data_IF_833811807944
#
_entry.id   IF_833811807944
#
_cell.length_a   1.000
_cell.length_b   1.000
_cell.length_c   1.000
_cell.angle_alpha   90.00
_cell.angle_beta   90.00
_cell.angle_gamma   90.00
#
_symmetry.space_group_name_H-M   'P 1'
#
loop_
_entity.id
_entity.type
_entity.pdbx_description
1 polymer ?
#
# COMPACT_ATOMS: atom_id res chain seq x y z
N UNK A 1 13.12 -54.98 -21.39
CA UNK A 1 13.56 -53.48 -20.46
C UNK A 1 12.45 -52.34 -20.81
N UNK A 2 11.09 -51.90 -20.56
CA UNK A 2 10.24 -51.31 -20.60
C UNK A 2 9.99 -50.43 -19.83
N UNK A 3 10.72 -49.36 -19.71
CA UNK A 3 11.29 -48.09 -18.98
C UNK A 3 9.86 -47.48 -19.16
N UNK A 4 9.05 -46.92 -18.10
CA UNK A 4 7.80 -47.17 -17.60
C UNK A 4 8.02 -45.66 -18.51
N UNK A 5 7.63 -45.34 -20.10
CA UNK A 5 7.70 -44.30 -20.86
C UNK A 5 6.39 -43.57 -20.37
N UNK A 6 5.57 -44.12 -19.52
CA UNK A 6 4.21 -43.09 -19.51
C UNK A 6 4.22 -42.57 -18.10
N UNK A 7 5.31 -42.55 -17.14
CA UNK A 7 5.47 -41.82 -16.39
C UNK A 7 6.28 -40.77 -16.48
N UNK A 8 7.59 -41.13 -17.19
CA UNK A 8 8.30 -40.02 -18.24
C UNK A 8 7.64 -38.68 -18.44
N UNK A 9 6.66 -38.94 -19.02
CA UNK A 9 5.64 -38.26 -19.70
C UNK A 9 4.55 -37.30 -18.67
N UNK A 10 4.23 -37.86 -18.14
CA UNK A 10 3.64 -37.44 -16.40
C UNK A 10 3.94 -36.79 -16.11
N UNK A 11 5.36 -36.65 -15.73
CA UNK A 11 6.60 -36.08 -14.65
C UNK A 11 7.01 -34.47 -15.66
N UNK A 12 7.31 -35.15 -17.30
CA UNK A 12 7.39 -33.62 -18.09
C UNK A 12 6.34 -32.69 -17.65
N UNK A 13 5.06 -33.46 -17.84
CA UNK A 13 3.63 -32.58 -17.64
C UNK A 13 3.53 -31.61 -16.81
N UNK A 14 3.71 -32.30 -15.41
CA UNK A 14 3.82 -31.42 -14.22
C UNK A 14 4.78 -30.28 -14.21
N UNK A 15 5.98 -30.67 -14.32
CA UNK A 15 7.19 -29.79 -14.37
C UNK A 15 6.78 -28.72 -15.35
N UNK A 16 6.04 -29.07 -16.33
CA UNK A 16 5.98 -27.69 -17.04
C UNK A 16 4.55 -26.99 -16.62
N UNK A 17 3.82 -27.36 -15.98
CA UNK A 17 2.52 -27.03 -15.53
C UNK A 17 3.11 -26.41 -14.64
N UNK A 18 4.05 -26.57 -13.61
CA UNK A 18 4.72 -25.95 -12.44
C UNK A 18 5.35 -24.85 -12.65
N UNK A 19 6.15 -25.39 -13.93
CA UNK A 19 7.22 -24.00 -14.19
C UNK A 19 5.94 -22.77 -14.85
N UNK A 20 4.83 -22.87 -15.33
CA UNK A 20 4.48 -21.83 -15.95
C UNK A 20 3.73 -21.07 -14.75
N UNK A 21 3.05 -21.98 -13.75
CA UNK A 21 2.33 -21.22 -12.27
C UNK A 21 3.35 -20.07 -11.93
N UNK A 22 4.92 -20.75 -11.43
CA UNK A 22 6.21 -20.02 -11.20
C UNK A 22 5.81 -18.95 -12.08
N UNK A 23 6.05 -18.55 -13.29
CA UNK A 23 6.26 -17.66 -14.29
C UNK A 23 4.90 -16.82 -14.44
N UNK A 24 3.89 -17.07 -13.84
CA UNK A 24 2.27 -16.30 -13.42
C UNK A 24 2.61 -16.01 -12.53
N UNK A 25 3.09 -16.18 -11.33
CA UNK A 25 2.82 -16.23 -10.01
C UNK A 25 4.42 -14.78 -10.08
N UNK A 26 4.81 -14.98 -10.74
CA UNK A 26 6.45 -13.83 -10.35
C UNK A 26 5.97 -12.52 -11.60
N UNK A 27 4.90 -12.64 -12.44
CA UNK A 27 4.54 -11.68 -13.21
C UNK A 27 3.56 -10.34 -12.80
N UNK A 28 2.65 -12.05 -11.69
CA UNK A 28 1.39 -11.47 -11.22
C UNK A 28 2.13 -10.08 -9.87
N UNK A 29 3.27 -10.45 -9.10
CA UNK A 29 3.95 -9.95 -8.33
C UNK A 29 4.33 -8.81 -8.10
N UNK A 30 5.08 -9.01 -9.84
CA UNK A 30 5.46 -7.55 -10.29
C UNK A 30 4.55 -6.23 -10.59
N UNK A 31 3.79 -6.54 -11.93
CA UNK A 31 2.60 -5.98 -12.00
C UNK A 31 1.65 -5.16 -10.66
N UNK A 32 1.64 -5.94 -9.58
CA UNK A 32 1.05 -5.36 -8.29
C UNK A 32 1.89 -4.56 -7.76
N UNK A 33 3.32 -4.79 -7.67
CA UNK A 33 4.44 -4.07 -7.22
C UNK A 33 4.70 -2.44 -7.68
N UNK A 34 4.46 -2.36 -9.51
CA UNK A 34 3.97 -1.70 -10.19
C UNK A 34 2.99 -0.79 -9.79
N UNK A 35 2.02 -1.35 -9.89
CA UNK A 35 0.55 -0.29 -9.64
C UNK A 35 0.36 -0.05 -8.35
N UNK A 36 0.98 -0.68 -7.33
CA UNK A 36 0.83 -0.21 -5.78
C UNK A 36 1.83 1.25 -5.94
N UNK A 37 3.22 1.39 -6.83
CA UNK A 37 4.18 2.16 -6.84
C UNK A 37 3.63 3.19 -7.36
N UNK A 38 2.55 3.23 -8.62
CA UNK A 38 1.82 3.97 -9.53
C UNK A 38 0.88 4.82 -8.44
N UNK A 39 0.45 4.26 -7.76
CA UNK A 39 -0.61 4.63 -6.85
C UNK A 39 -0.25 5.48 -5.60
N UNK A 40 0.87 4.75 -5.19
CA UNK A 40 1.72 5.61 -4.42
C UNK A 40 2.40 6.87 -5.12
N UNK A 41 2.88 7.14 -5.64
CA UNK A 41 3.49 8.59 -6.91
C UNK A 41 2.10 9.41 -7.02
N UNK A 42 1.04 8.73 -7.30
CA UNK A 42 0.15 10.01 -7.45
C UNK A 42 -0.77 10.49 -5.93
N UNK A 43 -0.65 9.65 -5.13
CA UNK A 43 -1.29 10.07 -4.23
C UNK A 43 -0.45 10.63 -3.26
N UNK A 44 0.94 10.75 -3.43
CA UNK A 44 1.98 11.81 -2.80
C UNK A 44 2.26 12.68 -4.02
N UNK A 45 2.38 13.46 -5.06
CA UNK A 45 1.97 14.04 -6.15
C UNK A 45 1.06 14.82 -5.80
N UNK A 46 -0.16 14.11 -5.73
CA UNK A 46 -1.48 15.09 -5.09
C UNK A 46 -1.02 15.36 -4.21
N UNK A 47 -1.15 15.28 -3.05
CA UNK A 47 -0.42 15.55 -1.70
C UNK A 47 0.19 16.41 -1.54
N UNK A 48 1.28 16.48 -2.18
CA UNK A 48 2.51 17.19 -2.22
C UNK A 48 1.88 18.55 -3.12
N UNK A 49 1.37 18.59 -4.03
CA UNK A 49 0.74 19.62 -4.72
C UNK A 49 0.07 20.61 -4.14
N UNK A 50 -0.98 19.49 -3.46
CA UNK A 50 -2.18 20.32 -2.33
C UNK A 50 -1.52 21.35 -1.38
N UNK A 51 -0.60 20.14 -0.59
CA UNK A 51 0.00 21.34 0.63
C UNK A 51 0.92 22.37 0.20
N UNK A 52 1.61 22.80 -1.54
CA UNK A 52 2.40 23.40 -1.91
C UNK A 52 1.38 24.61 -2.22
N UNK A 53 0.24 24.58 -3.37
CA UNK A 53 -0.52 25.28 -4.00
C UNK A 53 -1.10 25.76 -2.56
N UNK A 54 -1.73 25.65 -1.90
CA UNK A 54 -2.54 25.66 -1.34
C UNK A 54 -2.30 27.27 -0.13
N UNK A 55 -1.07 27.71 0.17
CA UNK A 55 -0.63 28.62 1.18
C UNK A 55 -0.61 29.89 -0.56
N UNK A 56 -0.46 29.33 -1.63
CA UNK A 56 -0.27 30.10 -2.68
C UNK A 56 -1.51 31.46 -3.17
N UNK A 57 -2.73 30.33 -3.34
CA UNK A 57 -4.10 30.79 -3.48
C UNK A 57 -4.39 31.38 -2.78
N UNK A 58 -5.27 32.48 -2.89
CA UNK A 58 -5.81 33.73 -2.10
C UNK A 58 -7.03 33.33 -2.13
N UNK A 59 -7.85 33.28 -1.11
CA UNK A 59 -9.46 33.06 -0.94
C UNK A 59 -10.68 34.46 -1.91
N UNK A 60 -9.84 34.72 -2.37
CA UNK A 60 -10.89 36.16 -3.21
C UNK A 60 -11.56 35.41 -4.89
N UNK A 61 -12.26 35.58 -5.11
CA UNK A 61 -13.35 34.78 -6.47
C UNK A 61 -13.71 33.87 -6.30
N UNK A 62 -15.71 33.24 -6.62
CA UNK A 62 -15.89 32.28 -7.36
C UNK A 62 -15.83 31.08 -7.35
N UNK A 63 -14.39 30.97 -6.83
CA UNK A 63 -14.12 29.22 -6.99
C UNK A 63 -14.60 28.17 -5.49
N UNK A 64 -14.56 28.92 -4.46
CA UNK A 64 -15.13 28.54 -2.99
C UNK A 64 -16.28 27.53 -3.66
N UNK A 65 -17.44 27.65 -4.44
CA UNK A 65 -18.31 26.80 -4.40
C UNK A 65 -18.24 25.50 -4.88
N UNK A 66 -16.57 25.41 -5.49
CA UNK A 66 -16.46 24.02 -6.34
C UNK A 66 -15.16 23.74 -5.17
N UNK A 67 -14.37 24.24 -4.64
CA UNK A 67 -13.24 23.90 -3.97
C UNK A 67 -13.61 24.05 -2.50
N UNK A 68 -13.51 22.63 -2.08
CA UNK A 68 -13.30 22.31 -0.17
C UNK A 68 -12.60 23.64 0.15
N UNK A 69 -13.20 24.15 1.25
CA UNK A 69 -12.75 25.28 2.43
C UNK A 69 -10.66 24.98 3.05
N UNK A 70 -10.44 25.74 2.36
CA UNK A 70 -8.90 26.40 2.70
C UNK A 70 -8.15 25.06 3.80
N UNK A 71 -9.31 25.23 5.13
CA UNK A 71 -9.02 24.49 6.79
C UNK A 71 -9.20 23.04 5.98
N UNK A 72 -9.92 22.94 5.14
CA UNK A 72 -9.80 21.17 4.67
C UNK A 72 -8.47 20.62 4.24
N UNK A 73 -7.19 21.10 3.70
CA UNK A 73 -6.44 20.70 3.17
C UNK A 73 -5.23 21.07 4.25
N UNK A 74 -5.51 21.70 5.11
CA UNK A 74 -4.40 21.51 6.42
C UNK A 74 -5.14 20.66 7.59
N UNK A 75 -6.35 20.10 7.45
CA UNK A 75 -7.12 19.61 8.54
C UNK A 75 -6.78 18.07 8.19
N UNK A 76 -6.73 17.62 7.07
CA UNK A 76 -6.42 16.24 6.39
C UNK A 76 -5.36 15.48 6.53
N UNK A 77 -4.07 16.08 5.91
CA UNK A 77 -2.96 15.77 6.52
C UNK A 77 -2.61 15.55 7.91
N UNK A 78 -2.86 16.65 9.33
CA UNK A 78 -2.85 16.57 10.47
C UNK A 78 -3.38 15.40 11.27
N UNK A 79 -4.68 15.63 10.62
CA UNK A 79 -6.05 14.71 11.25
C UNK A 79 -5.08 13.33 11.30
N UNK A 80 -4.53 12.78 9.49
CA UNK A 80 -4.36 11.78 9.54
C UNK A 80 -3.17 11.39 10.12
N UNK A 81 -1.61 12.47 10.55
CA UNK A 81 -0.91 12.14 11.18
C UNK A 81 -1.25 12.35 12.49
N UNK A 82 -1.69 13.03 13.14
CA UNK A 82 -2.49 12.69 14.37
C UNK A 82 -2.80 10.87 15.21
N UNK A 83 -3.49 11.00 13.92
CA UNK A 83 -4.42 9.86 14.11
C UNK A 83 -3.40 8.55 13.62
N UNK A 84 -2.36 8.68 12.99
CA UNK A 84 -1.27 7.57 12.67
C UNK A 84 -0.38 7.83 14.01
N UNK A 85 -0.28 8.93 14.98
CA UNK A 85 0.74 9.01 16.02
C UNK A 85 0.19 8.09 17.38
N UNK A 86 -1.57 8.52 17.48
CA UNK A 86 -2.23 7.51 18.64
C UNK A 86 -2.23 6.50 18.29
N UNK A 87 -2.06 5.73 17.05
CA UNK A 87 -2.23 4.15 16.84
C UNK A 87 -0.69 3.65 17.15
N UNK A 88 0.21 4.43 16.90
CA UNK A 88 1.90 4.21 17.34
C UNK A 88 2.00 3.91 19.16
N UNK A 89 0.93 4.96 19.28
CA UNK A 89 1.63 5.14 20.94
C UNK A 89 0.44 3.96 21.50
N UNK A 90 -0.60 4.00 20.93
CA UNK A 90 -1.33 2.88 21.28
C UNK A 90 -0.89 1.55 21.05
N UNK A 91 -0.34 1.29 20.16
CA UNK A 91 0.05 -0.24 19.91
C UNK A 91 1.50 -0.36 20.58
N UNK A 92 2.57 0.73 20.79
CA UNK A 92 3.28 0.77 21.50
C UNK A 92 3.42 0.15 23.42
N UNK A 93 2.23 1.32 23.51
CA UNK A 93 2.03 0.93 24.87
C UNK A 93 0.94 -0.40 24.84
N UNK A 94 0.20 -1.30 24.70
CA UNK A 94 -0.01 -2.60 24.57
C UNK A 94 0.99 -3.35 24.16
N UNK A 95 1.80 -3.33 23.31
CA UNK A 95 3.17 -4.18 23.52
C UNK A 95 3.88 -4.17 24.60
N UNK A 96 4.10 -2.79 25.21
CA UNK A 96 4.35 -2.78 26.80
C UNK A 96 3.97 -3.40 27.99
N UNK A 97 2.43 -3.51 28.04
CA UNK A 97 1.75 -3.81 29.00
C UNK A 97 1.37 -5.15 28.81
N UNK A 98 1.38 -5.81 27.88
CA UNK A 98 1.69 -7.08 27.23
C UNK A 98 2.70 -8.21 27.45
N UNK A 99 3.95 -7.16 27.77
CA UNK A 99 5.74 -8.15 28.16
C UNK A 99 5.96 -7.87 29.66
N UNK A 100 4.40 -7.00 30.47
CA UNK A 100 4.46 -6.90 31.72
C UNK A 100 3.44 -8.24 32.67
N UNK A 101 2.87 -9.21 31.85
CA UNK A 101 2.11 -10.10 32.30
C UNK A 101 2.98 -11.37 32.67
N UNK A 102 4.02 -11.18 31.98
CA UNK A 102 4.82 -12.61 32.06
C UNK A 102 6.26 -12.50 33.90
N UNK A 103 5.95 -11.57 34.50
CA UNK A 103 6.49 -11.56 35.97
C UNK A 103 5.37 -11.22 36.62
N UNK A 104 4.77 -12.37 36.91
CA UNK A 104 3.64 -12.66 38.16
C UNK A 104 3.86 -14.41 38.54
#
# INVERSE_FOLDING_TARGET
MKCNFKGIVTLYKNTKEAKTIGIKMELADRAVGFLLSFISLSIFTYYTFWVIILPFVDGDHFVHKYFLPQEYAILIPVSAGVALLCLLCIFIGFVMLKSKKKKA
#
